data_IF_468679204778
#
_entry.id   IF_468679204778
#
_cell.length_a   1.000
_cell.length_b   1.000
_cell.length_c   1.000
_cell.angle_alpha   90.00
_cell.angle_beta   90.00
_cell.angle_gamma   90.00
#
_symmetry.space_group_name_H-M   'P 1'
#
loop_
_entity.id
_entity.type
_entity.pdbx_description
1 polymer ?
#
# COMPACT_ATOMS: atom_id res chain seq x y z
N UNK A 1 4.63 -11.45 26.72
CA UNK A 1 3.81 -11.36 25.36
C UNK A 1 2.86 -10.39 25.77
N UNK A 2 2.96 -9.86 24.93
CA UNK A 2 2.21 -8.02 24.55
C UNK A 2 0.61 -8.39 24.91
N UNK A 3 0.06 -7.94 26.04
CA UNK A 3 -1.88 -7.91 26.49
C UNK A 3 -2.30 -7.73 24.42
N UNK A 4 -3.22 -9.01 24.36
CA UNK A 4 -4.35 -8.20 23.33
C UNK A 4 -5.23 -8.03 24.08
N UNK A 5 -5.65 -7.03 23.27
CA UNK A 5 -7.26 -6.07 23.47
C UNK A 5 -8.22 -6.85 23.68
N UNK A 6 -9.37 -6.69 23.74
CA UNK A 6 -10.80 -7.65 23.83
C UNK A 6 -11.06 -7.95 22.27
N UNK A 7 -11.09 -9.42 22.51
CA UNK A 7 -11.82 -9.67 21.13
C UNK A 7 -13.51 -9.70 20.45
N UNK A 8 -13.51 -8.72 19.67
CA UNK A 8 -15.33 -8.87 19.68
C UNK A 8 -15.42 -9.28 18.23
N UNK A 9 -16.88 -10.04 18.28
CA UNK A 9 -17.25 -10.62 17.07
C UNK A 9 -18.48 -9.46 16.66
N UNK A 10 -17.49 -8.85 15.41
CA UNK A 10 -18.69 -7.73 14.35
C UNK A 10 -19.88 -8.44 13.75
N UNK A 11 -21.04 -7.76 14.30
CA UNK A 11 -22.66 -8.09 13.88
C UNK A 11 -22.75 -7.40 12.43
N UNK A 12 -22.86 -6.29 12.67
CA UNK A 12 -22.51 -5.20 11.44
C UNK A 12 -22.11 -4.31 11.77
N UNK A 13 -22.27 -3.40 10.25
CA UNK A 13 -21.19 -2.25 10.27
C UNK A 13 -21.79 -1.44 9.70
N UNK A 14 -22.07 0.29 9.54
CA UNK A 14 -22.66 1.17 9.01
C UNK A 14 -21.75 2.54 9.00
N UNK A 15 -21.82 2.69 7.84
CA UNK A 15 -21.07 4.06 7.43
C UNK A 15 -21.78 5.61 8.24
N UNK A 16 -20.92 6.20 8.96
CA UNK A 16 -21.48 7.47 9.61
C UNK A 16 -21.61 8.25 8.59
N UNK A 17 -20.80 8.64 7.43
CA UNK A 17 -20.74 9.27 6.30
C UNK A 17 -20.36 9.62 5.05
N UNK A 18 -20.86 9.52 3.87
CA UNK A 18 -19.79 9.20 2.66
C UNK A 18 -18.50 9.71 2.70
N UNK A 19 -17.40 9.35 2.86
CA UNK A 19 -16.25 9.19 2.78
C UNK A 19 -15.75 10.02 1.41
N UNK A 20 -14.82 11.11 1.65
CA UNK A 20 -14.47 12.23 0.54
C UNK A 20 -12.82 11.04 -0.10
N UNK A 21 -12.90 10.49 -1.14
CA UNK A 21 -12.14 9.72 -2.12
C UNK A 21 -11.78 10.36 -3.13
N UNK A 22 -10.10 10.34 -3.52
CA UNK A 22 -9.74 10.93 -4.70
C UNK A 22 -9.87 10.37 -5.66
N UNK A 23 -10.73 10.77 -7.26
CA UNK A 23 -10.86 10.17 -8.24
C UNK A 23 -9.89 9.15 -8.60
N UNK A 24 -8.54 9.14 -8.09
CA UNK A 24 -7.44 8.68 -8.62
C UNK A 24 -7.66 7.08 -8.06
N UNK A 25 -7.65 7.04 -7.14
CA UNK A 25 -8.25 6.53 -5.68
C UNK A 25 -9.45 5.35 -6.37
N UNK A 26 -10.47 6.03 -6.03
CA UNK A 26 -11.87 5.42 -6.95
C UNK A 26 -11.66 4.72 -7.81
N UNK A 27 -11.34 4.79 -8.77
CA UNK A 27 -10.76 4.51 -10.34
C UNK A 27 -10.19 3.28 -10.31
N UNK A 28 -9.21 3.10 -9.57
CA UNK A 28 -8.13 2.24 -9.34
C UNK A 28 -9.25 0.98 -8.07
N UNK A 29 -10.09 1.22 -7.15
CA UNK A 29 -10.33 0.31 -6.23
C UNK A 29 -11.71 -0.16 -7.17
N UNK A 30 -12.48 0.48 -8.27
CA UNK A 30 -13.73 0.30 -8.88
C UNK A 30 -13.10 -0.55 -10.45
N UNK A 31 -11.67 -0.50 -10.73
CA UNK A 31 -11.05 -1.34 -11.69
C UNK A 31 -11.34 -2.81 -11.06
N UNK A 32 -11.67 -3.87 -11.29
CA UNK A 32 -12.13 -5.25 -10.89
C UNK A 32 -11.19 -5.99 -12.02
N UNK A 33 -10.65 -5.59 -12.75
CA UNK A 33 -9.90 -6.59 -13.84
C UNK A 33 -8.52 -6.35 -13.97
N UNK A 34 -7.98 -5.59 -12.72
CA UNK A 34 -6.41 -4.87 -12.78
C UNK A 34 -5.62 -5.98 -11.94
N UNK A 35 -4.06 -6.48 -11.95
CA UNK A 35 -4.03 -7.43 -11.12
C UNK A 35 -3.62 -6.29 -9.60
N UNK A 36 -3.54 -7.00 -8.40
CA UNK A 36 -3.41 -6.14 -7.17
C UNK A 36 -2.15 -5.81 -7.37
N UNK A 37 -1.18 -6.14 -7.95
CA UNK A 37 0.35 -5.90 -8.51
C UNK A 37 0.62 -4.48 -9.07
N UNK A 38 -0.15 -4.37 -10.04
CA UNK A 38 -0.64 -3.19 -10.85
C UNK A 38 -1.25 -2.07 -10.39
N UNK A 39 -2.19 -2.41 -9.54
CA UNK A 39 -3.22 -1.31 -8.74
C UNK A 39 -2.02 -0.96 -7.64
N UNK A 40 -1.27 -1.87 -6.89
CA UNK A 40 -0.23 -1.37 -6.02
C UNK A 40 0.92 -0.43 -6.87
N UNK A 41 1.22 -0.94 -7.54
CA UNK A 41 2.37 0.15 -8.47
C UNK A 41 1.66 1.72 -9.00
N UNK A 42 0.57 1.16 -9.19
CA UNK A 42 0.15 2.78 -9.66
C UNK A 42 -0.33 3.67 -8.65
N UNK A 43 -1.03 3.10 -7.44
CA UNK A 43 -1.23 4.05 -6.62
C UNK A 43 0.19 4.60 -6.11
N UNK A 44 1.19 3.89 -5.97
CA UNK A 44 2.69 4.64 -4.95
C UNK A 44 2.91 4.84 -6.62
N UNK A 45 2.99 4.69 -7.22
CA UNK A 45 3.62 6.22 -8.67
C UNK A 45 2.87 7.15 -8.35
N UNK A 46 1.75 7.18 -8.00
CA UNK A 46 0.43 8.38 -8.17
C UNK A 46 0.68 9.01 -6.19
N UNK A 47 2.04 8.81 -5.81
CA UNK A 47 2.15 9.58 -4.09
C UNK A 47 1.35 9.14 -3.09
N UNK A 48 0.67 8.11 -3.27
CA UNK A 48 0.10 7.10 -2.19
C UNK A 48 0.87 6.65 -1.25
N UNK A 49 1.14 6.94 0.09
CA UNK A 49 1.44 6.36 0.88
C UNK A 49 1.25 5.03 0.86
N UNK A 50 2.66 4.14 1.34
CA UNK A 50 2.35 2.86 1.60
C UNK A 50 1.35 2.00 2.56
N UNK A 51 1.30 3.37 3.68
CA UNK A 51 0.50 2.13 4.52
C UNK A 51 -1.24 2.70 3.95
N UNK A 52 -0.96 4.28 3.05
CA UNK A 52 -2.67 3.97 2.75
C UNK A 52 -3.20 3.18 1.35
N UNK A 53 -1.68 2.40 0.99
CA UNK A 53 -2.17 1.21 -0.04
C UNK A 53 -2.19 -0.03 0.90
N UNK A 54 -1.67 0.01 1.89
CA UNK A 54 -1.68 -1.77 2.32
C UNK A 54 -2.86 -1.48 3.24
N UNK A 55 -3.73 -0.54 3.83
CA UNK A 55 -4.93 -0.14 4.06
C UNK A 55 -6.43 -0.67 3.10
N UNK A 56 -5.70 -0.11 1.74
CA UNK A 56 -6.90 -0.85 0.48
C UNK A 56 -6.53 -2.51 0.66
N UNK A 57 -5.20 -2.64 0.17
CA UNK A 57 -5.15 -3.82 0.07
C UNK A 57 -5.55 -4.84 1.10
N UNK A 58 -5.57 -4.64 2.58
CA UNK A 58 -5.71 -5.49 3.10
C UNK A 58 -7.34 -5.38 3.72
N UNK A 59 -8.07 -4.55 2.92
CA UNK A 59 -9.41 -5.03 2.95
C UNK A 59 -10.34 -5.06 1.45
N UNK A 60 -9.41 -6.06 0.69
CA UNK A 60 -9.67 -6.40 -0.15
C UNK A 60 -10.52 -5.29 -1.44
N UNK A 61 -9.71 -4.06 -1.19
CA UNK A 61 -10.09 -3.31 -2.48
C UNK A 61 -9.58 -3.46 -3.61
N UNK A 62 -8.19 -3.79 -3.88
CA UNK A 62 -7.47 -4.21 -4.91
C UNK A 62 -7.15 -5.50 -5.45
N UNK A 63 -6.86 -5.36 -7.11
CA UNK A 63 -6.97 -6.99 -7.75
C UNK A 63 -8.13 -7.24 -8.32
N UNK A 64 -8.24 -8.73 -9.05
CA UNK A 64 -9.12 -9.41 -9.76
C UNK A 64 -10.47 -9.39 -8.95
N UNK A 65 -11.46 -9.43 -9.32
CA UNK A 65 -12.85 -9.17 -8.32
C UNK A 65 -12.87 -11.18 -7.84
N UNK A 66 -12.33 -11.48 -8.25
CA UNK A 66 -12.32 -13.19 -7.96
C UNK A 66 -11.70 -13.38 -6.77
N UNK A 67 -10.33 -12.67 -7.00
CA UNK A 67 -9.54 -12.39 -5.50
C UNK A 67 -9.45 -11.95 -5.13
N UNK A 68 -10.34 -10.58 -4.41
CA UNK A 68 -10.73 -9.63 -3.80
C UNK A 68 -11.07 -10.70 -2.15
N UNK A 69 -10.36 -10.31 -1.03
CA UNK A 69 -10.59 -10.75 0.40
C UNK A 69 -9.92 -10.16 1.05
N UNK A 70 -10.16 -9.90 1.74
CA UNK A 70 -9.90 -9.40 3.38
C UNK A 70 -8.09 -9.86 3.92
N UNK A 71 -7.08 -9.22 4.03
CA UNK A 71 -5.67 -9.89 4.18
C UNK A 71 -5.40 -9.69 5.52
N UNK A 72 -5.20 -10.24 6.46
CA UNK A 72 -4.40 -10.11 7.48
C UNK A 72 -3.61 -8.48 7.63
N UNK A 73 -3.56 -7.92 8.42
CA UNK A 73 -2.10 -6.54 8.45
C UNK A 73 -1.01 -6.95 8.35
N UNK A 74 -0.53 -8.04 8.94
CA UNK A 74 0.89 -8.03 8.71
C UNK A 74 1.20 -8.96 7.56
N UNK A 75 0.53 -9.37 6.87
CA UNK A 75 0.58 -10.09 5.37
C UNK A 75 0.31 -8.80 4.56
N UNK A 76 -0.42 -8.27 4.74
CA UNK A 76 -0.50 -6.96 3.59
C UNK A 76 0.28 -5.79 3.63
N UNK A 77 0.87 -6.00 4.99
CA UNK A 77 2.45 -4.71 5.08
C UNK A 77 3.05 -5.30 4.57
N UNK A 78 3.66 -6.85 4.50
CA UNK A 78 4.94 -7.52 3.80
C UNK A 78 4.42 -7.73 1.77
N UNK A 79 3.34 -7.97 1.30
CA UNK A 79 2.92 -8.11 -0.10
C UNK A 79 2.95 -6.87 -0.43
N UNK A 80 2.13 -5.37 0.22
CA UNK A 80 3.04 -4.32 -0.23
C UNK A 80 4.23 -4.14 -0.70
N UNK A 81 5.10 -3.93 0.40
CA UNK A 81 6.63 -3.54 0.56
C UNK A 81 7.37 -4.63 -0.76
N UNK A 82 6.78 -6.12 -0.36
CA UNK A 82 7.48 -6.74 -1.42
C UNK A 82 7.16 -6.52 -2.53
N UNK A 83 6.15 -6.05 -2.98
CA UNK A 83 5.57 -5.53 -4.29
C UNK A 83 6.31 -4.54 -4.95
N UNK A 84 6.19 -3.38 -4.17
CA UNK A 84 6.62 -1.86 -4.43
C UNK A 84 8.34 -2.05 -4.43
N UNK A 85 8.93 -2.68 -3.43
CA UNK A 85 10.43 -2.56 -3.31
C UNK A 85 11.24 -3.79 -4.39
N UNK A 86 10.47 -4.86 -5.41
CA UNK A 86 10.43 -5.39 -6.11
C UNK A 86 10.45 -4.66 -7.53
N UNK A 87 9.29 -3.45 -7.34
CA UNK A 87 9.53 -2.47 -8.95
C UNK A 87 10.37 -1.91 -8.66
N UNK A 88 10.80 -1.69 -7.46
CA UNK A 88 11.83 0.02 -7.05
C UNK A 88 13.31 -0.92 -7.27
N UNK A 89 13.48 -2.34 -6.98
CA UNK A 89 14.83 -2.61 -7.17
C UNK A 89 14.87 -2.92 -8.82
N UNK A 90 14.11 -2.96 -9.73
CA UNK A 90 13.89 -3.14 -11.43
C UNK A 90 14.34 -1.99 -11.27
N UNK A 91 14.20 -0.78 -11.35
CA UNK A 91 14.26 0.22 -11.93
C UNK A 91 15.74 0.82 -11.82
N UNK A 92 16.14 0.25 -10.23
CA UNK A 92 17.15 0.60 -9.81
C UNK A 92 18.52 0.34 -10.57
N UNK A 93 18.32 -1.19 -10.57
CA UNK A 93 19.28 -1.71 -11.69
C UNK A 93 19.61 -0.97 -13.04
N UNK A 94 18.91 -0.40 -13.54
CA UNK A 94 19.23 0.65 -14.94
C UNK A 94 19.95 2.03 -14.56
N UNK A 95 20.10 2.34 -13.34
CA UNK A 95 20.94 3.00 -13.04
C UNK A 95 22.62 3.17 -13.60
N UNK A 96 23.26 4.15 -13.48
CA UNK A 96 24.48 3.86 -14.16
C UNK A 96 25.39 3.97 -12.28
N UNK A 97 26.68 2.94 -12.19
CA UNK A 97 27.17 2.63 -11.06
C UNK A 97 27.89 4.11 -9.97
N UNK A 98 27.90 4.43 -9.17
CA UNK A 98 28.72 5.49 -8.58
C UNK A 98 29.84 5.42 -8.45
N UNK A 99 30.72 6.09 -8.60
CA UNK A 99 32.15 6.00 -9.16
C UNK A 99 33.06 6.60 -8.13
N UNK A 100 32.02 7.53 -7.76
CA UNK A 100 33.02 8.75 -6.51
C UNK A 100 32.31 8.82 -5.32
N UNK A 101 33.13 9.39 -4.25
CA UNK A 101 32.22 9.47 -2.60
C UNK A 101 31.62 10.08 -2.72
N UNK A 102 30.22 10.25 -2.66
CA UNK A 102 28.84 11.03 -1.67
C UNK A 102 28.81 11.10 -0.70
N UNK A 103 28.98 12.34 -0.33
CA UNK A 103 28.69 12.43 1.43
C UNK A 103 27.54 13.59 1.05
N UNK A 104 26.16 13.03 1.89
CA UNK A 104 25.09 13.36 2.35
C UNK A 104 25.07 13.48 3.48
N UNK A 105 24.64 14.59 3.44
CA UNK A 105 24.19 15.39 5.19
C UNK A 105 22.64 15.52 5.12
N UNK A 106 22.09 15.01 6.00
CA UNK A 106 20.25 15.10 6.52
C UNK A 106 20.54 15.29 7.96
N UNK A 107 20.58 16.66 8.27
CA UNK A 107 19.59 17.78 9.29
C UNK A 107 18.16 16.80 9.38
N UNK A 108 18.10 16.45 10.59
CA UNK A 108 16.79 16.46 11.03
C UNK A 108 16.67 17.47 12.29
N UNK A 109 15.83 18.81 11.75
CA UNK A 109 15.35 19.58 12.36
C UNK A 109 14.21 19.22 13.57
N UNK A 110 14.16 18.47 14.48
CA UNK A 110 13.33 18.07 15.25
C UNK A 110 12.62 19.61 15.96
N UNK A 111 10.79 19.57 15.58
CA UNK A 111 10.08 20.63 16.38
C UNK A 111 8.60 20.07 16.09
#
# INVERSE_FOLDING_TARGET
TQPMGARVQISSVDLASTPKISFKTDRIVSDTDMFSTDAISKLYKQEHSVTQITRLFSAGLLGLNKNRKFVPTRWSITAVDDIVGNRLRGQIRDFPSVSNYLVFHKSYLDN
#
